data_IF_496443229011
#
_entry.id   IF_496443229011
#
_cell.length_a   1.000
_cell.length_b   1.000
_cell.length_c   1.000
_cell.angle_alpha   90.00
_cell.angle_beta   90.00
_cell.angle_gamma   90.00
#
_symmetry.space_group_name_H-M   'P 1'
#
loop_
_entity.id
_entity.type
_entity.pdbx_description
1 polymer ?
#
# COMPACT_ATOMS: atom_id res chain seq x y z
N UNK A 1 12.85 -13.40 -26.47
CA UNK A 1 12.05 -14.50 -26.41
C UNK A 1 11.56 -14.01 -24.95
N UNK A 2 10.09 -13.19 -24.40
CA UNK A 2 10.03 -12.69 -23.84
C UNK A 2 9.37 -13.52 -23.29
N UNK A 3 9.26 -14.51 -21.47
CA UNK A 3 8.55 -15.48 -20.33
C UNK A 3 7.65 -14.43 -20.12
N UNK A 4 6.42 -14.27 -20.38
CA UNK A 4 5.55 -13.70 -19.84
C UNK A 4 5.00 -14.78 -18.51
N UNK A 5 5.95 -14.47 -17.49
CA UNK A 5 5.51 -15.02 -16.73
C UNK A 5 4.48 -14.46 -16.16
N UNK A 6 2.98 -15.37 -15.63
CA UNK A 6 1.47 -14.62 -14.92
C UNK A 6 2.46 -14.28 -13.61
N UNK A 7 2.07 -13.06 -13.53
CA UNK A 7 1.95 -12.11 -12.03
C UNK A 7 0.66 -11.44 -12.23
N UNK A 8 0.24 -11.26 -11.49
CA UNK A 8 -1.07 -10.42 -10.84
C UNK A 8 -0.47 -8.92 -11.14
N UNK A 9 -0.58 -8.32 -12.23
CA UNK A 9 -0.35 -7.38 -12.49
C UNK A 9 -1.07 -6.17 -11.79
N UNK A 10 -0.69 -5.86 -10.33
CA UNK A 10 -0.67 -4.95 -9.90
C UNK A 10 -0.56 -3.56 -10.28
N UNK A 11 -0.75 -2.98 -11.44
CA UNK A 11 -0.41 -1.46 -11.67
C UNK A 11 -1.17 -0.58 -10.94
N UNK A 12 -0.13 0.02 -10.17
CA UNK A 12 -0.94 0.99 -9.43
C UNK A 12 -0.27 1.63 -10.34
N UNK A 13 -1.77 2.67 -11.30
CA UNK A 13 -1.37 3.88 -11.69
C UNK A 13 -1.00 4.79 -10.75
N UNK A 14 0.34 4.86 -10.37
CA UNK A 14 0.96 5.63 -9.72
C UNK A 14 2.28 6.85 -11.04
N UNK A 15 1.71 7.75 -10.91
CA UNK A 15 2.48 8.71 -11.78
C UNK A 15 4.48 8.35 -11.70
N UNK A 16 4.59 7.40 -11.08
CA UNK A 16 6.02 7.34 -10.49
C UNK A 16 6.71 6.76 -11.88
N UNK A 17 5.96 5.95 -12.82
CA UNK A 17 5.77 4.93 -14.13
C UNK A 17 6.43 6.22 -14.76
N UNK A 18 5.63 7.12 -15.11
CA UNK A 18 5.57 7.98 -16.18
C UNK A 18 7.49 8.90 -16.10
N UNK A 19 7.55 9.06 -14.45
CA UNK A 19 8.66 9.58 -14.86
C UNK A 19 10.14 8.63 -14.81
N UNK A 20 9.99 7.34 -14.54
CA UNK A 20 11.15 6.58 -14.79
C UNK A 20 11.42 5.71 -16.57
N UNK A 21 10.13 6.27 -17.16
CA UNK A 21 10.33 6.07 -18.47
C UNK A 21 11.24 7.59 -19.28
N UNK A 22 10.63 8.78 -18.43
CA UNK A 22 11.01 9.94 -18.91
C UNK A 22 12.67 10.21 -18.56
N UNK A 23 13.41 9.25 -17.26
CA UNK A 23 14.98 10.11 -17.39
C UNK A 23 16.06 8.76 -17.40
N UNK A 24 15.79 7.81 -18.38
CA UNK A 24 16.97 7.49 -18.93
C UNK A 24 17.63 7.99 -19.98
N UNK A 25 19.15 8.29 -19.29
CA UNK A 25 20.17 9.30 -19.84
C UNK A 25 20.61 8.89 -21.31
N UNK A 26 20.04 10.25 -22.48
CA UNK A 26 20.04 9.84 -23.75
C UNK A 26 21.36 9.19 -24.00
N UNK A 27 22.52 8.50 -23.18
CA UNK A 27 23.70 8.26 -23.63
C UNK A 27 23.92 6.99 -24.15
N UNK A 28 22.82 5.83 -23.72
CA UNK A 28 23.07 4.31 -24.07
C UNK A 28 22.56 3.66 -24.80
N UNK A 29 22.39 4.85 -26.22
CA UNK A 29 22.14 3.77 -26.97
C UNK A 29 23.15 4.18 -28.38
N UNK A 30 23.61 2.54 -28.77
CA UNK A 30 24.25 2.46 -30.04
C UNK A 30 23.72 3.23 -30.99
N UNK A 31 24.74 4.32 -31.97
CA UNK A 31 24.25 4.71 -33.37
C UNK A 31 23.03 3.99 -33.99
N UNK A 32 22.20 4.13 -33.77
CA UNK A 32 20.69 3.55 -35.00
C UNK A 32 20.30 4.70 -35.72
N UNK A 33 20.20 4.17 -36.89
CA UNK A 33 19.55 4.78 -38.33
C UNK A 33 18.49 5.70 -37.93
N UNK A 34 18.54 6.56 -38.54
CA UNK A 34 17.57 7.59 -38.72
C UNK A 34 16.30 7.87 -38.23
N UNK A 35 15.87 6.79 -37.62
CA UNK A 35 13.54 6.34 -37.76
C UNK A 35 13.76 6.42 -36.48
N UNK A 36 14.58 6.71 -35.30
CA UNK A 36 13.81 7.08 -34.05
C UNK A 36 12.81 7.85 -33.65
N UNK A 37 11.68 7.76 -33.63
CA UNK A 37 10.63 8.98 -33.33
C UNK A 37 10.33 8.67 -31.96
N UNK A 38 11.07 9.95 -31.53
CA UNK A 38 10.84 9.85 -29.67
C UNK A 38 9.32 10.18 -29.68
N UNK A 39 8.80 9.50 -29.24
CA UNK A 39 7.29 9.42 -29.12
C UNK A 39 7.17 10.53 -28.04
N UNK A 40 6.87 11.61 -28.59
CA UNK A 40 6.08 12.99 -27.50
C UNK A 40 4.54 12.69 -27.46
N UNK A 41 4.39 11.83 -27.89
CA UNK A 41 2.56 12.08 -27.41
C UNK A 41 2.71 10.85 -26.04
N UNK A 42 2.15 11.83 -25.30
CA UNK A 42 1.47 10.84 -24.05
C UNK A 42 -0.22 10.94 -24.52
N UNK A 43 -0.67 10.15 -24.42
CA UNK A 43 -2.40 10.34 -24.90
C UNK A 43 -3.13 10.57 -23.85
N UNK A 44 -3.83 11.96 -23.98
CA UNK A 44 -4.68 12.59 -22.74
C UNK A 44 -5.67 10.83 -22.40
N UNK A 45 -5.27 10.69 -21.40
CA UNK A 45 -6.24 9.73 -20.29
C UNK A 45 -7.32 10.40 -20.47
N UNK A 46 -8.69 10.05 -20.63
CA UNK A 46 -9.90 10.94 -19.76
C UNK A 46 -9.87 10.78 -18.42
N UNK A 47 -9.76 12.49 -18.11
CA UNK A 47 -9.95 12.43 -16.71
C UNK A 47 -11.31 12.02 -15.79
N UNK A 48 -12.62 11.36 -16.45
CA UNK A 48 -13.64 11.13 -16.01
C UNK A 48 -14.14 9.91 -15.47
N UNK A 49 -13.18 8.77 -14.80
CA UNK A 49 -13.56 7.53 -13.66
C UNK A 49 -12.93 7.70 -12.64
N UNK A 50 -12.44 8.99 -12.19
CA UNK A 50 -12.53 9.40 -10.61
C UNK A 50 -12.57 10.18 -10.06
N UNK A 51 -14.46 10.05 -9.96
CA UNK A 51 -15.35 10.66 -9.18
C UNK A 51 -14.57 9.91 -7.42
N UNK A 52 -14.00 10.82 -6.96
CA UNK A 52 -14.27 10.92 -5.04
C UNK A 52 -15.72 12.11 -5.27
N UNK A 53 -16.00 11.17 -4.56
CA UNK A 53 -17.14 11.94 -3.71
C UNK A 53 -16.50 12.98 -3.03
N UNK A 54 -17.02 14.22 -2.97
CA UNK A 54 -16.52 15.66 -2.24
C UNK A 54 -16.32 15.25 -0.70
N UNK A 55 -15.53 15.09 -0.14
CA UNK A 55 -15.57 15.46 1.36
C UNK A 55 -15.72 15.65 1.98
N UNK A 56 -17.41 16.57 1.99
CA UNK A 56 -17.96 17.25 2.46
C UNK A 56 -18.95 16.66 3.31
N UNK A 57 -18.89 15.65 3.43
CA UNK A 57 -20.28 14.80 4.12
C UNK A 57 -19.14 14.25 5.15
N UNK A 58 -18.15 14.94 6.47
CA UNK A 58 -17.70 14.34 7.86
C UNK A 58 -18.93 14.41 8.76
N UNK A 59 -19.30 12.95 8.92
CA UNK A 59 -20.23 13.05 9.85
C UNK A 59 -19.25 13.47 11.33
N UNK A 60 -19.70 14.29 12.13
CA UNK A 60 -19.23 14.05 13.47
C UNK A 60 -18.83 13.33 14.53
N UNK A 61 -17.57 12.37 14.02
CA UNK A 61 -17.21 11.47 14.62
C UNK A 61 -16.42 12.23 16.39
N UNK A 62 -16.90 11.85 17.17
CA UNK A 62 -16.30 12.09 18.85
C UNK A 62 -14.65 12.42 18.25
N UNK A 63 -14.56 14.15 18.46
CA UNK A 63 -13.00 14.09 17.88
C UNK A 63 -12.03 13.69 19.72
N UNK A 64 -11.94 12.72 19.24
CA UNK A 64 -10.93 11.67 20.68
C UNK A 64 -9.57 12.68 20.27
N UNK A 65 -9.59 13.77 21.17
CA UNK A 65 -8.13 15.18 20.64
C UNK A 65 -6.98 14.28 20.87
N UNK A 66 -6.00 14.69 19.94
CA UNK A 66 -4.77 14.42 19.35
C UNK A 66 -3.84 14.42 21.00
N UNK A 67 -4.54 14.50 22.21
CA UNK A 67 -3.85 14.74 23.21
C UNK A 67 -3.63 13.64 23.64
N UNK A 68 -3.87 12.43 22.96
CA UNK A 68 -4.47 11.12 24.13
C UNK A 68 -3.25 10.12 23.32
N UNK A 69 -2.44 10.74 22.46
CA UNK A 69 -1.33 10.06 21.56
C UNK A 69 -0.07 11.08 21.57
N UNK A 70 0.89 10.55 22.29
CA UNK A 70 2.31 11.04 22.55
C UNK A 70 3.05 11.17 21.62
N UNK A 71 3.02 11.70 20.76
CA UNK A 71 3.98 12.09 19.38
C UNK A 71 4.30 10.79 18.31
N UNK A 72 3.23 10.03 18.09
CA UNK A 72 3.50 8.78 17.31
C UNK A 72 3.19 9.11 15.95
N UNK A 73 4.50 9.48 14.94
CA UNK A 73 4.48 9.94 14.02
C UNK A 73 4.37 8.40 12.98
N UNK A 74 3.63 8.69 11.88
CA UNK A 74 3.32 7.71 10.73
C UNK A 74 4.15 7.12 10.69
N UNK A 75 3.87 5.99 9.90
CA UNK A 75 5.07 5.08 9.30
C UNK A 75 6.34 5.40 8.44
N UNK A 76 7.45 4.75 8.63
CA UNK A 76 8.20 4.68 7.62
C UNK A 76 8.67 4.87 6.30
N UNK A 77 8.72 6.06 5.26
CA UNK A 77 8.20 5.94 4.03
C UNK A 77 9.98 6.27 3.25
N UNK A 78 9.94 5.62 2.04
CA UNK A 78 11.09 5.93 1.12
C UNK A 78 10.70 6.84 0.70
N UNK A 79 9.51 7.51 0.24
CA UNK A 79 8.78 8.84 -0.39
C UNK A 79 8.95 9.84 0.45
N UNK A 80 9.75 10.81 -0.39
CA UNK A 80 9.79 12.25 0.13
C UNK A 80 8.59 13.06 -0.70
N UNK A 81 7.54 13.40 0.40
CA UNK A 81 7.13 14.52 0.06
C UNK A 81 7.08 15.53 -0.71
N UNK A 82 8.33 16.24 -0.34
CA UNK A 82 8.79 17.77 -0.62
C UNK A 82 9.27 17.36 -2.35
N UNK A 83 9.73 16.06 -2.80
CA UNK A 83 10.34 15.53 -4.21
C UNK A 83 9.32 14.76 -4.75
N UNK A 84 7.95 14.81 -4.23
CA UNK A 84 6.68 14.10 -4.85
C UNK A 84 5.74 15.51 -5.42
N UNK A 85 5.69 16.69 -4.62
CA UNK A 85 5.24 17.51 -5.17
C UNK A 85 5.65 17.88 -6.50
N UNK A 86 6.62 18.68 -6.46
CA UNK A 86 7.20 18.91 -7.90
C UNK A 86 6.27 17.66 -8.80
N UNK A 87 6.53 16.85 -9.04
CA UNK A 87 6.16 15.42 -9.75
C UNK A 87 4.77 15.53 -10.07
N UNK A 88 3.83 15.80 -9.05
CA UNK A 88 2.30 15.95 -9.52
C UNK A 88 2.29 17.27 -10.37
N UNK A 89 2.71 17.76 -10.53
CA UNK A 89 2.23 18.93 -11.26
C UNK A 89 1.30 18.44 -12.73
N UNK A 90 0.08 19.21 -13.12
CA UNK A 90 -0.65 18.13 -13.93
C UNK A 90 -1.69 17.69 -13.69
N UNK A 91 -1.65 16.99 -12.34
CA UNK A 91 -2.26 16.21 -11.53
C UNK A 91 -3.51 16.63 -11.17
N UNK A 92 -4.97 16.19 -11.32
CA UNK A 92 -5.65 16.40 -10.37
C UNK A 92 -5.26 17.07 -8.99
N UNK A 93 -5.58 18.28 -8.41
CA UNK A 93 -5.17 19.04 -7.07
C UNK A 93 -5.54 18.31 -6.05
N UNK A 94 -6.83 17.63 -6.00
CA UNK A 94 -7.04 17.07 -5.11
C UNK A 94 -6.46 15.70 -4.91
N UNK A 95 -6.10 15.10 -5.91
CA UNK A 95 -5.08 13.41 -5.63
C UNK A 95 -4.32 13.95 -5.08
N UNK A 96 -3.11 15.22 -5.63
CA UNK A 96 -2.22 15.67 -5.60
C UNK A 96 -2.05 15.65 -4.08
N UNK A 97 -2.69 16.77 -3.58
CA UNK A 97 -2.93 17.21 -2.13
C UNK A 97 -3.15 15.82 -1.44
N UNK A 98 -3.90 15.03 -1.58
CA UNK A 98 -4.07 13.81 -0.73
C UNK A 98 -2.98 12.85 -1.03
N UNK A 99 -1.86 12.92 -2.09
CA UNK A 99 -0.58 11.84 -1.97
C UNK A 99 -0.19 12.50 -0.98
N UNK A 100 0.68 13.62 -1.77
CA UNK A 100 1.61 14.73 -0.50
C UNK A 100 1.44 14.30 1.20
N UNK A 101 0.22 14.41 1.46
CA UNK A 101 -0.27 14.87 2.66
C UNK A 101 -0.27 13.09 2.97
N UNK A 102 -0.45 12.35 2.42
CA UNK A 102 -0.43 10.54 2.96
C UNK A 102 0.81 10.35 3.23
N UNK A 103 2.04 10.92 2.69
CA UNK A 103 3.13 10.31 2.59
C UNK A 103 3.77 11.41 3.66
N UNK A 104 3.46 12.64 4.10
CA UNK A 104 3.71 13.40 4.76
C UNK A 104 3.14 12.89 6.38
N UNK A 105 1.75 12.75 6.27
CA UNK A 105 1.25 12.11 7.95
C UNK A 105 0.89 11.26 8.37
N UNK A 106 0.98 10.31 7.12
CA UNK A 106 0.04 8.93 6.95
C UNK A 106 -1.33 8.84 6.42
N UNK A 107 -1.64 7.60 5.63
CA UNK A 107 -2.51 7.52 5.04
C UNK A 107 -3.94 6.98 6.32
N UNK A 108 -4.96 7.21 6.14
CA UNK A 108 -5.96 6.85 6.97
C UNK A 108 -6.43 5.47 6.15
N UNK A 109 -7.16 4.44 7.24
CA UNK A 109 -7.22 3.24 6.46
C UNK A 109 -9.12 3.21 6.14
N UNK A 110 -9.48 5.08 6.25
CA UNK A 110 -10.84 5.04 6.29
C UNK A 110 -12.14 4.14 7.06
N UNK A 111 -12.03 3.52 7.57
CA UNK A 111 -12.56 2.75 8.82
C UNK A 111 -14.15 4.05 9.15
N UNK A 112 -15.11 3.38 8.96
CA UNK A 112 -16.37 3.71 9.43
C UNK A 112 -16.97 2.71 10.66
N UNK A 113 -16.46 1.71 11.39
CA UNK A 113 -16.44 1.13 12.39
C UNK A 113 -16.33 1.17 13.56
N UNK A 114 -17.40 1.30 14.56
CA UNK A 114 -16.81 1.43 16.25
C UNK A 114 -15.37 0.36 16.42
N UNK A 115 -14.76 1.88 16.85
CA UNK A 115 -13.26 1.32 17.48
C UNK A 115 -13.61 0.53 18.85
N UNK A 116 -13.63 -0.45 18.83
CA UNK A 116 -14.22 -1.18 20.10
C UNK A 116 -12.61 -2.52 20.20
N UNK A 117 -12.50 -2.82 21.68
CA UNK A 117 -10.95 -3.57 21.67
C UNK A 117 -11.72 -5.41 21.13
N UNK A 118 -10.94 -5.73 20.54
CA UNK A 118 -11.52 -7.34 20.15
C UNK A 118 -9.83 -7.77 20.01
N UNK A 119 -9.87 -9.36 20.51
CA UNK A 119 -8.72 -10.02 20.65
C UNK A 119 -9.05 -11.20 20.06
N UNK A 120 -8.12 -11.60 18.58
CA UNK A 120 -8.84 -12.89 18.06
C UNK A 120 -6.95 -14.07 18.10
N UNK A 121 -7.23 -14.66 18.10
CA UNK A 121 -6.12 -15.93 18.41
C UNK A 121 -5.08 -16.19 16.76
N UNK A 122 -4.44 -16.03 17.11
CA UNK A 122 -3.34 -16.28 15.79
C UNK A 122 -3.88 -17.51 14.96
N UNK A 123 -3.59 -17.32 13.51
CA UNK A 123 -3.66 -18.59 12.86
C UNK A 123 -3.26 -19.60 12.80
N UNK A 124 -3.57 -21.20 13.49
CA UNK A 124 -2.85 -22.38 12.82
C UNK A 124 -1.46 -22.57 12.01
N UNK A 125 -1.02 -22.26 11.18
CA UNK A 125 -0.01 -21.73 10.57
C UNK A 125 1.39 -20.65 11.46
N UNK A 126 0.67 -19.81 12.15
CA UNK A 126 1.91 -19.28 12.70
C UNK A 126 2.01 -19.66 13.93
N UNK A 127 1.66 -20.95 14.57
CA UNK A 127 1.91 -21.81 15.53
C UNK A 127 2.83 -22.81 15.32
N UNK A 128 2.73 -23.10 13.94
CA UNK A 128 3.16 -24.40 13.50
C UNK A 128 4.72 -24.00 12.88
N UNK A 129 4.93 -22.85 12.86
CA UNK A 129 6.05 -22.02 12.18
C UNK A 129 6.79 -21.16 13.30
N UNK A 130 6.77 -20.67 14.54
CA UNK A 130 6.87 -19.70 15.64
C UNK A 130 8.44 -18.86 15.55
N UNK A 131 8.98 -19.41 14.83
CA UNK A 131 10.55 -19.02 14.74
C UNK A 131 10.35 -18.21 13.36
N UNK A 132 10.16 -18.49 12.14
CA UNK A 132 9.66 -17.80 11.14
C UNK A 132 8.54 -16.62 11.57
N UNK A 133 7.41 -16.48 12.39
CA UNK A 133 6.63 -15.65 12.58
C UNK A 133 7.65 -14.39 13.36
N UNK A 134 8.47 -14.75 14.76
CA UNK A 134 9.21 -14.06 14.85
C UNK A 134 10.25 -13.60 14.35
N UNK A 135 10.93 -14.01 13.54
CA UNK A 135 12.03 -13.54 12.62
C UNK A 135 11.52 -12.37 11.82
N UNK A 136 10.23 -12.81 11.36
CA UNK A 136 9.59 -11.70 9.97
C UNK A 136 9.07 -10.50 10.94
N UNK A 137 8.37 -10.83 12.19
CA UNK A 137 8.23 -9.91 12.66
C UNK A 137 9.27 -8.68 13.20
N UNK A 138 10.30 -9.61 13.69
CA UNK A 138 11.38 -8.68 14.48
C UNK A 138 11.86 -7.63 13.41
N UNK A 139 11.96 -8.69 11.69
CA UNK A 139 11.83 -7.29 10.61
C UNK A 139 11.41 -6.38 10.18
N UNK A 140 10.29 -6.19 10.65
CA UNK A 140 9.54 -5.10 10.51
C UNK A 140 9.72 -4.17 11.55
N UNK A 141 9.77 -4.63 12.89
CA UNK A 141 10.11 -3.96 14.36
C UNK A 141 11.52 -3.17 13.41
N UNK A 142 12.26 -3.78 13.44
CA UNK A 142 13.95 -3.31 12.99
C UNK A 142 13.40 -2.12 12.17
N UNK A 143 12.67 -2.83 11.46
CA UNK A 143 12.40 -1.16 10.25
C UNK A 143 11.80 -0.19 10.43
N UNK A 144 11.38 -0.39 11.79
CA UNK A 144 9.86 1.07 12.16
C UNK A 144 8.47 1.17 11.77
N UNK A 145 8.52 -0.13 10.64
CA UNK A 145 7.01 -0.53 10.12
C UNK A 145 5.82 -1.22 10.95
N UNK A 146 6.40 -1.61 12.28
CA UNK A 146 5.58 -2.45 13.82
C UNK A 146 6.48 -1.80 14.77
N UNK A 147 5.21 -1.24 15.51
CA UNK A 147 6.18 -0.93 16.81
C UNK A 147 5.53 -2.27 17.96
N UNK A 148 6.50 -2.17 19.28
CA UNK A 148 6.75 -3.13 19.90
C UNK A 148 8.16 -3.87 20.29
N UNK A 149 7.76 -4.83 21.27
CA UNK A 149 6.65 -5.59 22.30
C UNK A 149 6.88 -4.45 23.07
N UNK A 150 5.22 -4.69 23.40
CA UNK A 150 4.46 -3.94 24.81
C UNK A 150 4.42 -5.19 25.48
N UNK A 151 4.25 -4.95 27.11
CA UNK A 151 4.00 -6.12 28.72
C UNK A 151 2.40 -5.64 28.42
N UNK A 152 1.59 -4.66 27.79
CA UNK A 152 -0.25 -4.62 27.73
C UNK A 152 -0.68 -4.08 26.52
N UNK A 153 -1.09 -3.85 26.22
CA UNK A 153 -1.92 -3.17 25.31
C UNK A 153 -2.08 -1.49 24.98
N UNK A 154 -1.07 -1.09 23.76
CA UNK A 154 -0.72 0.39 23.75
C UNK A 154 -1.85 1.49 24.06
N UNK A 155 -3.07 1.31 23.45
CA UNK A 155 -3.83 1.59 23.37
C UNK A 155 -4.92 1.15 23.94
N UNK A 156 -6.16 2.43 24.66
CA UNK A 156 -7.23 2.00 25.49
C UNK A 156 -8.10 1.21 24.99
N UNK A 157 -8.55 1.00 23.54
CA UNK A 157 -9.41 0.35 22.90
C UNK A 157 -8.36 -0.28 21.65
N UNK A 158 -8.06 -1.27 21.56
CA UNK A 158 -6.91 -2.04 20.61
C UNK A 158 -7.63 -3.63 19.97
N UNK A 159 -7.52 -2.84 18.72
CA UNK A 159 -8.46 -4.50 18.07
C UNK A 159 -6.66 -5.33 17.45
N UNK A 160 -7.24 -6.09 17.94
CA UNK A 160 -6.15 -7.36 17.41
C UNK A 160 -6.70 -8.38 16.82
N UNK A 161 -5.78 -8.83 15.96
CA UNK A 161 -6.20 -9.48 14.27
C UNK A 161 -5.17 -10.10 14.35
N UNK A 162 -5.72 -11.59 13.71
CA UNK A 162 -4.76 -12.20 13.80
C UNK A 162 -3.25 -12.82 12.51
N UNK A 163 -2.38 -12.96 13.46
CA UNK A 163 -1.06 -13.75 12.54
C UNK A 163 -1.00 -14.94 12.03
N UNK A 164 -0.60 -15.01 11.20
CA UNK A 164 -0.66 -16.05 9.91
C UNK A 164 0.35 -16.21 9.02
N UNK A 165 1.21 -17.38 8.82
CA UNK A 165 2.27 -17.86 7.56
C UNK A 165 1.35 -18.12 6.23
N UNK A 166 1.57 -17.81 4.68
CA UNK A 166 1.64 -18.59 4.10
C UNK A 166 2.84 -18.86 3.09
N UNK A 167 3.12 -19.95 2.59
CA UNK A 167 3.71 -19.81 1.91
C UNK A 167 4.29 -19.07 0.78
N UNK A 168 5.06 -19.17 0.31
CA UNK A 168 5.77 -18.39 -1.21
C UNK A 168 6.08 -19.36 -1.95
N UNK A 169 6.01 -19.24 -3.35
CA UNK A 169 6.12 -20.02 -4.53
C UNK A 169 7.54 -20.95 -4.16
N UNK A 170 8.53 -20.46 -3.48
CA UNK A 170 10.26 -20.97 -2.77
C UNK A 170 9.86 -22.10 -1.69
N UNK A 171 10.28 -23.01 -1.58
CA UNK A 171 9.63 -23.91 -0.74
C UNK A 171 10.73 -23.43 0.49
N UNK A 172 10.24 -23.67 1.73
CA UNK A 172 10.31 -23.17 3.06
C UNK A 172 10.27 -21.17 2.87
N UNK A 173 10.18 -20.48 2.32
CA UNK A 173 9.90 -19.58 2.59
C UNK A 173 8.40 -19.08 2.32
N UNK A 174 7.86 -18.25 3.46
CA UNK A 174 6.63 -17.56 4.05
C UNK A 174 6.54 -15.99 3.95
N UNK A 175 5.22 -15.76 3.78
CA UNK A 175 4.75 -14.33 4.38
C UNK A 175 4.09 -14.45 5.51
N UNK A 176 4.48 -13.32 6.25
CA UNK A 176 3.71 -12.54 7.41
C UNK A 176 2.45 -12.17 6.87
N UNK A 177 1.07 -12.72 7.18
CA UNK A 177 0.21 -11.91 6.79
C UNK A 177 -0.62 -12.34 8.13
N UNK A 178 -1.51 -10.46 8.46
CA UNK A 178 -1.87 -9.82 9.25
C UNK A 178 -3.63 -10.02 9.20
N UNK A 179 -4.29 -11.03 9.77
CA UNK A 179 -5.60 -10.97 8.92
C UNK A 179 -6.52 -10.33 8.87
N UNK A 180 -6.49 -9.35 8.95
CA UNK A 180 -7.70 -8.46 8.89
C UNK A 180 -9.12 -8.28 8.01
N UNK A 181 -9.02 -9.51 7.52
CA UNK A 181 -10.55 -9.65 7.37
C UNK A 181 -11.23 -11.00 8.02
N UNK A 182 -10.68 -10.94 9.34
CA UNK A 182 -11.45 -11.96 10.41
C UNK A 182 -11.70 -11.33 12.06
N UNK A 183 -12.48 -11.73 12.47
CA UNK A 183 -13.90 -12.05 11.98
C UNK A 183 -15.07 -11.43 11.07
N UNK A 184 -15.42 -12.36 9.96
CA UNK A 184 -16.58 -11.88 8.88
C UNK A 184 -17.18 -11.11 9.61
N UNK A 185 -18.02 -10.06 9.20
CA UNK A 185 -18.97 -8.81 9.60
C UNK A 185 -18.73 -8.04 11.04
N UNK A 186 -17.16 -8.62 11.09
CA UNK A 186 -17.05 -7.36 12.19
C UNK A 186 -15.44 -7.00 11.93
N UNK A 187 -14.72 -6.87 10.96
CA UNK A 187 -13.32 -6.98 11.08
C UNK A 187 -12.77 -5.98 10.47
N UNK A 188 -11.66 -5.64 10.51
CA UNK A 188 -10.99 -4.41 9.94
C UNK A 188 -11.59 -3.82 8.70
N UNK A 189 -11.15 -5.07 7.62
CA UNK A 189 -11.90 -4.71 6.04
C UNK A 189 -13.25 -4.72 6.10
N UNK A 190 -14.18 -4.72 7.11
CA UNK A 190 -15.30 -4.83 7.01
C UNK A 190 -16.30 -3.50 7.31
N UNK A 191 -15.47 -3.28 8.23
CA UNK A 191 -15.40 -1.13 8.68
C UNK A 191 -15.02 -0.38 7.25
N UNK A 192 -14.16 -0.56 6.46
CA UNK A 192 -13.69 -0.26 5.63
C UNK A 192 -14.52 0.08 3.42
N UNK A 193 -15.44 1.13 3.40
CA UNK A 193 -16.53 1.38 2.30
C UNK A 193 -16.14 -0.20 0.92
N UNK A 194 -16.31 -0.69 0.61
CA UNK A 194 -15.90 -1.33 -0.79
C UNK A 194 -15.96 -0.52 -1.79
N UNK A 195 -16.34 0.46 -2.26
CA UNK A 195 -16.28 1.67 -3.17
C UNK A 195 -14.99 2.39 -3.15
N UNK A 196 -14.80 2.65 -1.44
CA UNK A 196 -12.84 2.85 -0.69
C UNK A 196 -12.18 1.72 -1.69
N UNK A 197 -11.94 0.33 -1.62
CA UNK A 197 -11.43 -0.32 -1.76
C UNK A 197 -11.45 -0.89 -3.15
N UNK A 198 -12.00 -0.87 -4.40
CA UNK A 198 -12.14 -1.03 -5.46
C UNK A 198 -11.30 -0.20 -6.26
N UNK A 199 -10.23 -0.80 -7.03
CA UNK A 199 -9.13 -0.64 -8.34
C UNK A 199 -9.63 -1.36 -9.53
N UNK A 200 -9.99 -0.62 -10.53
CA UNK A 200 -9.23 -0.90 -11.66
C UNK A 200 -8.45 -1.67 -12.33
N UNK A 201 -7.72 -2.28 -12.81
CA UNK A 201 -7.05 -2.80 -13.28
C UNK A 201 -6.48 -3.03 -14.89
N UNK A 202 -5.59 -2.28 -14.95
CA UNK A 202 -5.59 -2.59 -16.51
C UNK A 202 -5.10 -3.79 -16.65
N UNK A 203 -5.78 -4.43 -17.72
CA UNK A 203 -5.92 -5.57 -18.21
C UNK A 203 -5.01 -6.37 -19.03
N UNK A 204 -4.40 -7.50 -19.64
CA UNK A 204 -3.50 -7.74 -20.80
C UNK A 204 -3.82 -7.51 -22.11
N UNK A 205 -5.32 -7.35 -22.25
CA UNK A 205 -5.51 -7.12 -23.23
C UNK A 205 -5.72 -5.44 -24.00
N UNK A 206 -5.58 -4.76 -22.57
CA UNK A 206 -5.13 -3.20 -22.73
C UNK A 206 -3.40 -2.84 -23.25
N UNK A 207 -2.56 -3.57 -22.52
CA UNK A 207 -1.28 -3.48 -22.82
C UNK A 207 -1.16 -4.21 -24.58
N UNK A 208 -1.85 -5.24 -24.61
CA UNK A 208 -1.83 -5.88 -26.13
C UNK A 208 -2.24 -4.71 -27.08
N UNK A 209 -3.35 -3.96 -27.00
CA UNK A 209 -4.34 -3.11 -27.64
C UNK A 209 -2.64 -1.85 -27.63
N UNK A 210 -2.19 -1.72 -26.53
CA UNK A 210 -1.33 0.01 -26.46
C UNK A 210 0.13 -0.76 -27.07
N UNK A 211 0.56 -2.16 -27.18
CA UNK A 211 1.62 -2.25 -28.08
C UNK A 211 1.53 -2.78 -29.52
N UNK A 212 0.13 -2.69 -29.86
CA UNK A 212 -0.04 -2.79 -31.11
C UNK A 212 -0.38 -1.60 -31.83
N UNK A 213 -0.65 -0.35 -30.77
CA UNK A 213 -1.05 0.79 -31.19
C UNK A 213 0.48 1.67 -31.44
N UNK A 214 1.89 0.91 -30.84
CA UNK A 214 2.74 1.82 -31.09
C UNK A 214 3.55 1.23 -31.79
N UNK A 215 3.75 -0.47 -32.61
CA UNK A 215 3.77 -0.68 -33.78
C UNK A 215 5.43 -1.42 -33.55
N UNK A 216 5.75 -2.20 -34.84
CA UNK A 216 6.73 -2.90 -34.43
C UNK A 216 8.17 -2.66 -33.82
N UNK A 217 8.79 -3.04 -33.12
CA UNK A 217 10.49 -2.15 -32.17
C UNK A 217 10.20 -1.36 -31.27
N UNK A 218 8.74 -1.56 -30.58
CA UNK A 218 8.28 -0.36 -29.59
C UNK A 218 9.03 -1.02 -28.22
N UNK A 219 9.91 -0.28 -27.17
CA UNK A 219 10.50 -0.79 -26.05
C UNK A 219 9.43 -1.02 -24.95
N UNK A 220 9.18 -1.91 -24.14
CA UNK A 220 8.23 -2.36 -23.06
C UNK A 220 9.77 -2.42 -21.59
N UNK A 221 9.33 -2.03 -20.67
CA UNK A 221 9.78 -1.88 -19.29
C UNK A 221 8.84 -2.52 -18.40
N UNK A 222 9.57 -3.55 -17.61
CA UNK A 222 8.81 -3.90 -16.48
C UNK A 222 9.54 -3.39 -15.04
N UNK A 223 8.56 -2.86 -14.14
CA UNK A 223 8.85 -2.47 -12.89
C UNK A 223 8.38 -2.99 -11.53
N UNK A 224 8.76 -3.10 -10.22
CA UNK A 224 7.87 -3.68 -9.47
C UNK A 224 8.55 -3.39 -8.11
N UNK A 225 7.65 -3.10 -7.60
CA UNK A 225 8.08 -2.33 -6.14
C UNK A 225 7.84 -3.27 -5.10
N UNK A 226 9.17 -3.57 -4.49
CA UNK A 226 9.37 -4.52 -3.12
C UNK A 226 8.86 -3.92 -1.83
N UNK A 227 7.88 -4.67 -1.89
CA UNK A 227 7.05 -4.45 -0.26
C UNK A 227 6.36 -3.09 -0.52
N UNK A 228 5.26 -3.25 -1.47
CA UNK A 228 4.70 -1.85 -2.06
C UNK A 228 4.10 -1.42 -0.89
N UNK A 229 2.98 -2.07 -0.24
CA UNK A 229 2.16 -2.20 1.11
C UNK A 229 3.13 -1.25 1.82
N UNK A 230 4.32 -1.92 2.26
CA UNK A 230 4.43 -1.93 3.83
C UNK A 230 5.35 -0.54 3.93
N UNK A 231 5.62 0.63 2.27
CA UNK A 231 5.85 1.41 1.96
C UNK A 231 4.93 2.62 1.84
N UNK A 232 3.48 2.29 2.25
CA UNK A 232 3.04 3.39 2.73
C UNK A 232 2.48 3.61 3.85
N UNK A 233 2.95 4.71 4.48
CA UNK A 233 2.72 5.01 6.09
C UNK A 233 1.18 5.33 6.53
N UNK A 234 1.05 4.70 8.00
CA UNK A 234 -0.51 4.89 8.86
C UNK A 234 -0.91 6.06 9.03
N UNK A 235 -1.49 7.03 9.01
CA UNK A 235 -2.01 7.64 10.12
C UNK A 235 -2.02 7.13 11.47
N UNK A 236 -1.41 8.04 12.21
CA UNK A 236 -1.04 7.46 13.77
C UNK A 236 -2.92 7.34 14.57
N UNK A 237 -3.80 7.95 13.93
CA UNK A 237 -5.09 7.62 14.43
C UNK A 237 -6.07 6.04 14.42
N UNK A 238 -4.96 5.69 13.23
CA UNK A 238 -5.57 4.29 12.88
C UNK A 238 -4.84 3.10 13.69
N UNK A 239 -3.72 3.46 14.06
CA UNK A 239 -2.70 2.64 14.47
C UNK A 239 -3.59 1.79 15.64
N UNK A 240 -4.49 2.14 16.87
CA UNK A 240 -5.86 1.46 17.48
C UNK A 240 -6.59 -0.31 16.77
N UNK A 241 -6.35 0.08 15.28
CA UNK A 241 -6.89 -1.16 14.21
C UNK A 241 -6.31 -2.06 14.02
N UNK A 242 -5.05 -1.61 14.26
CA UNK A 242 -3.76 -2.34 13.38
C UNK A 242 -3.23 -3.58 14.47
N UNK A 243 -3.60 -3.73 15.76
CA UNK A 243 -3.02 -4.71 16.68
C UNK A 243 -2.69 -6.07 16.11
N UNK A 244 -1.82 -6.34 16.74
CA UNK A 244 -1.52 -7.62 16.51
C UNK A 244 -0.42 -8.56 17.76
N UNK A 245 -0.75 -9.62 18.34
CA UNK A 245 -0.14 -9.96 19.43
C UNK A 245 0.86 -11.29 19.10
N UNK A 246 2.02 -11.44 19.87
CA UNK A 246 2.74 -12.58 19.23
C UNK A 246 3.44 -12.84 20.44
N UNK A 247 3.51 -14.07 21.31
CA UNK A 247 4.27 -14.62 22.63
C UNK A 247 4.46 -13.75 23.78
N UNK A 248 2.97 -13.55 23.32
CA UNK A 248 2.18 -12.75 24.75
C UNK A 248 2.49 -10.90 24.46
N UNK A 249 3.17 -10.53 23.63
CA UNK A 249 3.78 -9.18 23.47
C UNK A 249 2.44 -8.53 22.72
N UNK A 250 2.51 -7.22 22.92
CA UNK A 250 1.62 -6.60 21.38
C UNK A 250 2.63 -5.69 20.71
N UNK A 251 1.99 -5.58 19.81
CA UNK A 251 2.60 -4.84 18.82
C UNK A 251 1.39 -3.79 17.68
N UNK A 252 1.69 -3.42 17.06
CA UNK A 252 0.76 -2.59 15.86
C UNK A 252 1.50 -2.10 14.67
N UNK A 253 0.80 -2.32 13.15
CA UNK A 253 1.63 -1.43 12.77
C UNK A 253 1.37 -0.09 12.01
N UNK A 254 2.59 0.36 12.03
CA UNK A 254 2.84 2.03 11.08
C UNK A 254 2.38 1.73 9.51
N UNK A 255 2.71 0.71 9.25
CA UNK A 255 2.70 0.66 7.73
C UNK A 255 1.63 -0.28 7.38
N UNK A 256 0.83 -0.22 6.12
CA UNK A 256 0.06 -0.79 5.10
C UNK A 256 0.31 -2.06 5.60
N UNK A 257 -0.16 -3.46 6.47
CA UNK A 257 -0.15 -4.57 6.40
C UNK A 257 -0.42 -5.59 4.96
N UNK A 258 0.25 -6.30 4.89
CA UNK A 258 -0.54 -6.86 3.57
C UNK A 258 -2.08 -7.88 4.27
N UNK A 259 -2.91 -7.43 3.34
CA UNK A 259 -4.25 -7.44 3.50
C UNK A 259 -5.35 -6.87 4.42
N UNK A 260 -4.77 -5.43 4.54
CA UNK A 260 -5.90 -4.37 3.93
C UNK A 260 -6.27 -4.39 2.66
N UNK A 261 -7.41 -3.62 3.34
CA UNK A 261 -8.54 -3.91 1.61
C UNK A 261 -8.39 -1.89 1.85
N UNK A 262 -7.80 -1.22 1.23
CA UNK A 262 -7.40 -0.07 1.30
C UNK A 262 -6.19 0.20 -0.13
N UNK A 263 -7.11 1.05 -1.32
CA UNK A 263 -6.14 1.86 -2.26
C UNK A 263 -5.99 3.06 -1.77
N UNK A 264 -4.54 3.68 -1.93
CA UNK A 264 -4.23 5.17 -2.02
C UNK A 264 -3.83 5.29 -3.18
#
# INVERSE_FOLDING_TARGET
>A
MVLLTRLPLRIFEFPLLDWFVKKLPANSAPAADSSTRVLSAVPHIPQNSVRLSPVSSMHPQLERTEKDLPHLNCGPTPVKPHRLEPLLRGYDPAIATYLVNGFRFGFSIRYFGDKVTCRSKNLKSAFENPREVTNKLNKEVLSGRIIGPFDTPPFKDFRISPLGLVPKKVPGEFRLIHHLSFLEGSSVNDGIPKELSSVHYATIDDAIKKITSLGAGCFLAKTDIKSAFRVIPLHPRDFDLLGLEWDGKFYFDRCFPMGLFVFV
#
